data_IF_794301511551
#
_entry.id   IF_794301511551
#
_cell.length_a   1.000
_cell.length_b   1.000
_cell.length_c   1.000
_cell.angle_alpha   90.00
_cell.angle_beta   90.00
_cell.angle_gamma   90.00
#
_symmetry.space_group_name_H-M   'P 1'
#
loop_
_entity.id
_entity.type
_entity.pdbx_description
1 polymer ?
#
# COMPACT_ATOMS: atom_id res chain seq x y z
N UNK A 1 5.53 -20.74 0.43
CA UNK A 1 5.84 -19.62 -0.45
C UNK A 1 4.74 -18.61 -0.67
N UNK A 2 5.46 -17.15 -0.52
CA UNK A 2 4.33 -16.44 -0.15
C UNK A 2 4.10 -15.57 -1.99
N UNK A 3 2.82 -15.02 -2.25
CA UNK A 3 1.84 -14.74 -2.99
C UNK A 3 1.74 -12.90 -2.83
N UNK A 4 1.81 -12.17 -3.95
CA UNK A 4 1.34 -10.38 -4.26
C UNK A 4 0.58 -10.17 -5.39
N UNK A 5 -0.54 -9.61 -4.60
CA UNK A 5 -1.17 -9.50 -6.13
C UNK A 5 -0.10 -8.08 -6.91
N UNK A 6 -0.23 -8.28 -8.20
CA UNK A 6 0.13 -6.82 -8.87
C UNK A 6 -1.13 -6.35 -9.28
N UNK A 7 -2.05 -5.07 -8.69
CA UNK A 7 -2.84 -4.41 -9.22
C UNK A 7 -3.27 -4.75 -10.50
N UNK A 8 -4.89 -4.77 -10.93
CA UNK A 8 -4.89 -4.77 -11.48
C UNK A 8 -5.07 -3.70 -12.89
N UNK A 9 -4.31 -2.96 -12.75
CA UNK A 9 -4.21 -1.89 -14.05
C UNK A 9 -3.14 -1.88 -15.15
N UNK A 10 -2.03 -3.23 -15.28
CA UNK A 10 -1.55 -3.89 -16.07
C UNK A 10 -2.30 -4.51 -17.31
N UNK A 11 -3.10 -2.97 -17.69
CA UNK A 11 -3.61 -2.86 -19.41
C UNK A 11 -4.05 -1.65 -19.47
N UNK A 12 -4.37 -1.18 -20.75
CA UNK A 12 -4.51 -0.12 -21.01
C UNK A 12 -6.32 0.33 -20.96
N UNK A 13 -6.75 1.10 -20.72
CA UNK A 13 -7.65 1.77 -19.91
C UNK A 13 -8.65 0.99 -19.34
N UNK A 14 -7.97 0.65 -17.93
CA UNK A 14 -8.41 0.03 -16.96
C UNK A 14 -9.62 0.66 -16.66
N UNK A 15 -11.04 -0.48 -16.16
CA UNK A 15 -12.20 0.17 -15.76
C UNK A 15 -12.19 1.15 -14.74
N UNK A 16 -13.02 2.04 -14.80
CA UNK A 16 -12.94 3.26 -14.10
C UNK A 16 -13.28 3.23 -12.41
N UNK A 17 -13.71 2.20 -12.38
CA UNK A 17 -14.06 1.92 -10.75
C UNK A 17 -12.88 1.37 -10.19
N UNK A 18 -11.65 0.89 -11.25
CA UNK A 18 -10.60 0.23 -10.41
C UNK A 18 -10.09 1.34 -9.95
N UNK A 19 -9.65 2.57 -10.40
CA UNK A 19 -9.11 3.95 -10.08
C UNK A 19 -9.55 4.83 -9.28
N UNK A 20 -10.60 4.76 -8.35
CA UNK A 20 -10.78 5.19 -7.30
C UNK A 20 -9.98 4.48 -6.03
N UNK A 21 -10.03 5.52 -4.78
CA UNK A 21 -9.97 5.12 -3.30
C UNK A 21 -10.52 3.71 -2.83
N UNK A 22 -11.71 3.80 -3.50
CA UNK A 22 -12.72 2.77 -2.99
C UNK A 22 -12.61 1.45 -3.55
N UNK A 23 -12.46 1.42 -4.93
CA UNK A 23 -12.22 0.28 -5.64
C UNK A 23 -10.94 -0.29 -5.23
N UNK A 24 -9.84 0.33 -4.72
CA UNK A 24 -8.13 -0.19 -4.45
C UNK A 24 -8.26 -0.89 -3.34
N UNK A 25 -9.16 0.46 -2.16
CA UNK A 25 -9.43 -0.04 -1.25
C UNK A 25 -9.77 -1.79 -0.73
N UNK A 26 -11.18 -2.04 -1.73
CA UNK A 26 -11.79 -3.36 -1.78
C UNK A 26 -10.79 -4.22 -1.77
N UNK A 27 -10.37 -3.72 -3.30
CA UNK A 27 -9.19 -4.93 -4.03
C UNK A 27 -8.35 -5.53 -2.88
N UNK A 28 -7.54 -4.20 -2.39
CA UNK A 28 -6.86 -4.34 -1.29
C UNK A 28 -6.95 -5.67 -0.35
N UNK A 29 -8.37 -4.97 -0.12
CA UNK A 29 -9.12 -5.81 1.23
C UNK A 29 -9.68 -7.56 1.23
N UNK A 30 -10.13 -7.84 -0.14
CA UNK A 30 -10.24 -9.24 -1.02
C UNK A 30 -8.92 -9.57 -0.91
N UNK A 31 -7.63 -9.07 -1.43
CA UNK A 31 -6.51 -9.65 -1.60
C UNK A 31 -6.08 -10.29 -0.10
N UNK A 32 -5.98 -9.60 0.60
CA UNK A 32 -5.65 -10.14 1.97
C UNK A 32 -6.89 -11.33 2.50
N UNK A 33 -7.73 -10.78 2.34
CA UNK A 33 -8.92 -11.90 2.86
C UNK A 33 -8.51 -13.20 1.92
N UNK A 34 -7.91 -13.17 0.75
CA UNK A 34 -7.84 -14.21 -0.12
C UNK A 34 -6.53 -14.90 0.10
N UNK A 35 -5.50 -14.22 1.03
CA UNK A 35 -4.36 -14.82 1.73
C UNK A 35 -3.34 -14.28 1.05
N UNK A 36 -3.30 -13.02 -0.32
CA UNK A 36 -2.28 -12.49 -0.52
C UNK A 36 -1.11 -11.85 0.64
N UNK A 37 0.03 -11.98 0.65
CA UNK A 37 1.17 -11.49 1.61
C UNK A 37 1.34 -10.21 1.44
N UNK A 38 0.96 -10.04 -0.24
CA UNK A 38 1.78 -8.10 -0.43
C UNK A 38 0.52 -8.06 -1.91
N UNK A 39 0.61 -6.79 -1.75
CA UNK A 39 0.00 -6.08 -3.23
C UNK A 39 1.24 -4.86 -3.77
N UNK A 40 1.13 -5.01 -5.19
CA UNK A 40 2.22 -4.30 -6.18
C UNK A 40 1.71 -3.40 -6.89
N UNK A 41 1.93 -2.15 -7.27
CA UNK A 41 1.91 -1.05 -8.31
C UNK A 41 3.04 -0.96 -9.15
N UNK A 42 2.91 -1.12 -10.77
CA UNK A 42 4.09 -0.51 -11.34
C UNK A 42 4.19 0.83 -11.54
N UNK A 43 4.76 1.20 -12.02
CA UNK A 43 5.74 2.98 -12.20
C UNK A 43 6.08 3.16 -14.03
N UNK A 44 4.56 3.87 -14.60
CA UNK A 44 4.82 4.00 -15.80
C UNK A 44 4.33 5.64 -15.76
N UNK A 45 5.12 6.97 -15.55
CA UNK A 45 4.25 8.79 -15.57
C UNK A 45 3.89 8.70 -16.73
N UNK A 46 4.76 8.58 -17.89
CA UNK A 46 4.37 9.72 -19.17
C UNK A 46 4.91 8.55 -20.38
N UNK A 47 4.26 7.28 -20.36
CA UNK A 47 4.31 6.23 -21.73
C UNK A 47 4.30 7.23 -22.70
N UNK A 48 5.42 6.66 -23.83
CA UNK A 48 4.97 6.82 -24.75
C UNK A 48 4.21 6.15 -25.49
N UNK A 49 3.35 7.01 -26.80
CA UNK A 49 2.43 6.12 -27.40
C UNK A 49 3.04 4.92 -28.19
N UNK A 50 3.78 5.02 -28.76
CA UNK A 50 4.49 3.72 -29.18
C UNK A 50 4.84 2.43 -28.68
N UNK A 51 4.87 2.61 -27.01
CA UNK A 51 4.94 1.49 -26.28
C UNK A 51 3.28 1.46 -26.05
N UNK A 52 2.66 1.92 -25.51
CA UNK A 52 0.90 1.77 -25.81
C UNK A 52 0.44 1.31 -26.60
N UNK A 53 0.75 1.46 -28.02
CA UNK A 53 0.30 0.97 -29.12
C UNK A 53 0.53 -0.85 -29.07
N UNK A 54 1.62 -1.17 -28.31
CA UNK A 54 2.33 -2.86 -28.00
C UNK A 54 1.72 -3.02 -27.23
N UNK A 55 2.69 -3.73 -26.20
CA UNK A 55 2.14 -3.99 -25.15
C UNK A 55 1.94 -2.98 -23.51
N UNK A 56 1.89 -2.28 -23.98
CA UNK A 56 1.99 -0.82 -23.11
C UNK A 56 0.97 -1.20 -22.21
N UNK A 57 0.87 -0.86 -20.82
CA UNK A 57 -0.26 -0.45 -20.02
C UNK A 57 -0.29 0.78 -19.08
N UNK A 58 -1.63 1.07 -18.40
CA UNK A 58 -1.47 2.29 -17.62
C UNK A 58 -1.16 1.96 -16.17
N UNK A 59 -0.68 3.38 -15.25
CA UNK A 59 -0.58 3.18 -14.16
C UNK A 59 -1.09 3.96 -13.56
N UNK A 60 -1.50 3.65 -12.15
CA UNK A 60 -1.61 5.07 -10.98
C UNK A 60 -0.17 5.22 -10.55
N UNK A 61 -0.28 5.90 -9.67
CA UNK A 61 1.34 6.76 -8.78
C UNK A 61 1.17 6.01 -7.72
N UNK A 62 2.13 4.71 -7.93
CA UNK A 62 2.40 3.21 -7.00
C UNK A 62 2.45 4.33 -5.40
N UNK A 63 2.62 5.17 -4.92
CA UNK A 63 3.10 5.20 -3.20
C UNK A 63 1.84 6.16 -3.16
N UNK A 64 0.59 6.75 -3.64
CA UNK A 64 -0.10 7.28 -3.42
C UNK A 64 -1.48 6.05 -3.21
N UNK A 65 -1.59 4.98 -4.37
CA UNK A 65 -1.77 3.87 -3.77
C UNK A 65 -1.36 2.46 -3.05
N UNK A 66 -0.38 2.65 -3.09
CA UNK A 66 0.30 2.15 -1.85
C UNK A 66 -0.32 2.78 0.05
N UNK A 67 -0.73 3.78 -0.50
CA UNK A 67 -1.07 4.34 0.53
C UNK A 67 -2.45 4.17 0.90
N UNK A 68 -3.76 4.22 -0.05
CA UNK A 68 -4.64 3.34 0.23
C UNK A 68 -4.89 1.77 0.85
N UNK A 69 -4.12 1.30 -0.27
CA UNK A 69 -3.62 -0.14 0.28
C UNK A 69 -3.01 -0.31 1.51
N UNK A 70 -2.20 0.60 2.33
CA UNK A 70 -1.98 0.67 3.59
C UNK A 70 -3.43 1.06 4.35
N UNK A 71 -4.34 1.85 4.24
CA UNK A 71 -4.83 2.28 5.39
C UNK A 71 -6.27 1.23 5.23
N UNK A 72 -6.20 0.20 4.11
CA UNK A 72 -7.51 -0.47 3.88
C UNK A 72 -7.47 -2.28 4.19
N UNK A 73 -5.63 -2.33 5.10
CA UNK A 73 -5.28 -3.71 5.47
C UNK A 73 -4.36 -3.25 6.62
N UNK A 74 -4.40 -4.69 7.09
CA UNK A 74 -3.53 -4.76 8.38
C UNK A 74 -2.26 -5.53 8.28
N UNK A 75 -2.05 -6.59 7.03
CA UNK A 75 -1.06 -7.16 7.04
C UNK A 75 -0.25 -6.71 5.77
N UNK A 76 -1.02 -6.95 4.76
CA UNK A 76 -0.12 -6.83 3.61
C UNK A 76 1.15 -6.26 3.49
N UNK A 77 2.02 -6.89 2.68
CA UNK A 77 2.97 -5.95 2.31
C UNK A 77 2.84 -4.94 1.37
N UNK A 78 3.21 -3.86 1.33
CA UNK A 78 3.03 -3.26 -0.08
C UNK A 78 4.17 -2.35 -0.69
N UNK A 79 4.58 -3.18 -1.97
CA UNK A 79 5.09 -3.23 -2.83
C UNK A 79 5.54 -2.15 -3.92
N UNK A 80 6.32 -1.44 -4.31
CA UNK A 80 6.73 -0.67 -5.87
C UNK A 80 6.96 -1.67 -6.77
N UNK A 81 6.25 -1.97 -7.76
CA UNK A 81 6.65 -2.73 -8.49
C UNK A 81 6.99 -2.71 -10.12
N UNK A 82 7.91 -1.97 -10.60
CA UNK A 82 8.92 -1.26 -9.46
C UNK A 82 8.56 0.22 -9.37
N UNK A 83 9.38 0.76 -8.64
CA UNK A 83 9.33 2.24 -8.65
C UNK A 83 10.98 2.68 -9.13
N UNK A 84 10.92 3.42 -10.65
CA UNK A 84 12.24 4.16 -11.26
C UNK A 84 13.23 4.93 -10.25
N UNK A 85 14.31 4.61 -9.84
CA UNK A 85 14.80 5.50 -9.12
C UNK A 85 15.30 6.52 -9.77
N UNK A 86 15.67 6.84 -10.77
CA UNK A 86 16.17 7.48 -11.60
C UNK A 86 15.13 8.40 -12.23
N UNK A 87 13.71 8.41 -11.87
CA UNK A 87 12.61 9.78 -12.42
C UNK A 87 12.12 10.63 -11.22
N UNK A 88 13.33 10.62 -10.35
CA UNK A 88 13.30 11.62 -9.05
C UNK A 88 14.07 11.96 -7.73
N UNK A 89 14.25 13.26 -7.44
CA UNK A 89 15.73 13.50 -6.32
C UNK A 89 15.16 11.92 -4.82
N UNK A 90 16.45 11.93 -4.96
CA UNK A 90 16.33 10.79 -3.86
C UNK A 90 15.90 11.01 -2.24
N UNK A 91 16.27 12.27 -2.03
CA UNK A 91 15.71 12.76 -0.56
C UNK A 91 13.97 13.29 -0.37
N UNK A 92 13.17 13.72 -1.37
CA UNK A 92 12.13 13.28 -1.65
C UNK A 92 11.66 11.62 -2.06
N UNK A 93 12.05 11.01 -2.22
CA UNK A 93 11.71 9.27 -2.86
C UNK A 93 12.00 9.05 -0.94
N UNK A 94 13.07 9.38 -0.27
CA UNK A 94 13.22 8.97 1.00
C UNK A 94 11.97 9.54 2.24
N UNK A 95 11.47 10.85 1.98
CA UNK A 95 10.81 11.33 2.37
C UNK A 95 9.44 10.55 2.57
N UNK A 96 9.21 10.07 1.12
CA UNK A 96 7.47 9.40 0.63
C UNK A 96 7.85 8.39 1.51
N UNK A 97 8.67 7.60 1.00
CA UNK A 97 9.18 5.87 1.00
C UNK A 97 9.16 5.93 2.83
N UNK A 98 10.13 6.83 4.07
CA UNK A 98 9.64 7.02 5.26
C UNK A 98 8.41 7.11 6.27
N UNK A 99 7.41 8.36 5.02
CA UNK A 99 6.24 8.17 5.27
C UNK A 99 5.33 7.15 5.36
N UNK A 100 5.41 6.33 4.01
CA UNK A 100 4.27 5.27 3.78
C UNK A 100 4.54 4.20 4.64
N UNK A 101 6.07 3.73 4.93
CA UNK A 101 6.39 2.86 5.94
C UNK A 101 6.07 3.20 7.34
N UNK A 102 5.55 4.39 8.21
CA UNK A 102 4.90 4.93 9.19
C UNK A 102 3.61 4.26 8.77
N UNK A 103 3.00 4.97 8.17
CA UNK A 103 1.50 5.39 7.83
C UNK A 103 0.94 3.99 7.83
N UNK A 104 1.86 2.95 7.36
CA UNK A 104 1.67 1.29 7.05
C UNK A 104 2.28 0.54 8.61
N UNK A 105 2.91 1.19 9.38
CA UNK A 105 3.74 0.28 10.30
C UNK A 105 4.72 -0.45 9.85
N UNK A 106 5.46 -0.32 9.25
CA UNK A 106 6.79 -1.01 8.64
C UNK A 106 6.07 -2.26 7.70
N UNK A 107 5.39 -1.81 6.72
CA UNK A 107 4.62 -2.82 5.59
C UNK A 107 5.43 -2.59 4.36
N UNK A 108 6.04 -1.41 4.34
CA UNK A 108 6.73 -1.54 2.57
C UNK A 108 8.01 -2.29 2.75
N UNK A 109 7.97 -2.39 1.33
CA UNK A 109 9.04 -3.12 0.34
C UNK A 109 9.02 -2.22 -0.50
N UNK A 110 10.28 -1.91 -0.32
CA UNK A 110 10.79 -0.34 -1.83
C UNK A 110 11.14 -1.34 -2.96
N UNK A 111 10.33 -2.15 -3.70
CA UNK A 111 10.78 -2.65 -5.18
C UNK A 111 11.12 -1.48 -6.21
N UNK A 112 12.52 -1.80 -6.50
CA UNK A 112 13.32 -0.59 -7.35
C UNK A 112 13.92 -0.95 -8.72
N UNK A 113 13.46 -0.36 -9.44
CA UNK A 113 14.16 -0.39 -10.90
C UNK A 113 14.63 0.83 -11.37
N UNK A 114 16.14 0.33 -12.64
CA UNK A 114 16.78 1.48 -13.47
C UNK A 114 15.77 2.04 -14.55
N UNK A 115 14.99 1.93 -14.77
CA UNK A 115 13.81 1.99 -15.64
C UNK A 115 14.79 1.64 -17.39
N UNK A 116 13.51 1.62 -18.35
CA UNK A 116 13.91 0.97 -19.70
C UNK A 116 13.42 1.98 -20.94
N UNK A 117 12.27 2.71 -20.22
CA UNK A 117 11.26 3.62 -21.33
C UNK A 117 12.35 4.96 -21.34
N UNK A 118 12.94 4.80 -22.42
CA UNK A 118 13.93 6.48 -22.92
C UNK A 118 12.81 7.57 -23.40
N UNK A 119 11.53 7.24 -23.59
CA UNK A 119 10.29 8.30 -23.93
C UNK A 119 10.22 8.74 -22.17
N UNK A 120 9.91 7.83 -21.27
CA UNK A 120 9.65 8.53 -20.05
C UNK A 120 10.84 9.50 -19.71
N UNK A 121 11.56 8.85 -19.50
CA UNK A 121 13.23 9.56 -18.87
C UNK A 121 13.42 10.93 -19.84
N UNK A 122 12.98 11.36 -21.39
CA UNK A 122 12.89 12.59 -21.55
C UNK A 122 11.48 13.03 -21.41
N UNK A 123 10.43 12.76 -21.05
CA UNK A 123 9.31 13.38 -20.91
C UNK A 123 9.73 13.88 -19.59
N UNK A 124 10.39 13.07 -18.11
CA UNK A 124 10.98 13.35 -16.74
C UNK A 124 12.17 14.47 -16.93
N UNK A 125 12.94 14.79 -18.23
CA UNK A 125 13.77 15.60 -18.50
C UNK A 125 15.35 14.89 -17.89
N UNK A 126 15.47 13.52 -17.50
CA UNK A 126 16.04 12.91 -17.24
C UNK A 126 17.03 11.99 -18.27
N UNK A 127 18.95 12.00 -18.42
CA UNK A 127 19.65 11.78 -19.28
C UNK A 127 19.15 9.88 -18.74
N UNK A 128 18.47 9.02 -19.80
CA UNK A 128 18.53 7.84 -19.90
C UNK A 128 20.01 6.76 -19.83
N UNK A 129 20.92 7.36 -20.25
CA UNK A 129 22.30 7.40 -20.26
C UNK A 129 22.74 6.88 -19.26
N UNK A 130 22.93 8.09 -18.25
CA UNK A 130 23.09 8.01 -16.73
C UNK A 130 22.17 7.36 -15.22
N UNK A 131 20.98 6.34 -16.35
CA UNK A 131 20.14 6.10 -15.36
C UNK A 131 20.78 5.11 -14.33
N UNK A 132 21.82 4.29 -14.38
CA UNK A 132 22.23 3.48 -14.10
C UNK A 132 23.27 4.08 -13.01
N UNK A 133 23.50 4.98 -13.06
CA UNK A 133 24.89 5.81 -12.10
C UNK A 133 23.59 6.75 -11.01
N UNK A 134 23.07 7.35 -11.74
CA UNK A 134 21.57 8.00 -11.12
C UNK A 134 20.91 7.07 -10.36
N UNK A 135 20.73 5.36 -10.46
CA UNK A 135 20.08 4.26 -9.83
C UNK A 135 21.03 4.46 -8.50
N UNK A 136 22.42 3.77 -8.64
CA UNK A 136 23.49 3.64 -7.40
C UNK A 136 23.42 4.87 -6.72
N UNK A 137 23.74 6.07 -7.07
CA UNK A 137 23.60 7.51 -6.21
C UNK A 137 22.12 7.48 -5.36
N UNK A 138 20.98 7.09 -6.07
CA UNK A 138 19.97 7.13 -5.64
C UNK A 138 19.83 6.54 -3.98
N UNK A 139 20.48 5.09 -4.23
CA UNK A 139 20.15 3.73 -3.49
C UNK A 139 20.83 4.35 -2.08
N UNK A 140 22.07 4.85 -2.30
CA UNK A 140 22.95 5.15 -1.44
C UNK A 140 22.19 6.63 -0.62
N UNK A 141 21.98 7.64 -1.31
CA UNK A 141 21.53 9.12 -0.45
C UNK A 141 20.36 8.04 0.07
N UNK A 142 19.08 7.16 -0.56
CA UNK A 142 17.74 6.77 0.04
C UNK A 142 18.57 5.81 1.50
N UNK A 143 19.55 5.31 1.79
CA UNK A 143 19.40 4.95 2.80
C UNK A 143 20.40 5.58 3.81
N UNK A 144 21.27 6.55 3.57
CA UNK A 144 21.38 7.38 4.57
C UNK A 144 20.40 8.20 4.74
N UNK A 145 19.87 8.97 4.02
CA UNK A 145 18.47 9.45 4.67
C UNK A 145 17.68 8.95 5.20
N UNK A 146 17.34 7.70 5.64
CA UNK A 146 16.34 6.76 6.39
C UNK A 146 17.48 6.81 7.75
N UNK A 147 18.49 7.27 7.75
CA UNK A 147 19.43 7.24 8.81
C UNK A 147 18.89 8.18 9.90
N UNK A 148 17.80 9.02 9.47
CA UNK A 148 17.77 10.30 10.11
C UNK A 148 18.92 11.10 10.43
N UNK A 149 20.09 10.83 10.45
CA UNK A 149 20.94 12.08 10.31
C UNK A 149 21.45 12.85 9.23
N UNK A 150 22.71 13.34 9.52
CA UNK A 150 23.14 14.43 8.31
C UNK A 150 23.61 13.91 7.49
N UNK A 151 23.18 14.18 6.41
CA UNK A 151 23.67 13.43 4.90
C UNK A 151 24.45 15.07 3.82
N UNK A 152 25.57 15.32 3.91
CA UNK A 152 26.72 15.70 2.81
C UNK A 152 26.62 15.09 1.37
N UNK A 153 26.18 15.14 0.53
CA UNK A 153 26.51 14.77 -0.92
C UNK A 153 26.40 15.47 -1.59
N UNK A 154 26.90 15.40 -2.97
CA UNK A 154 27.88 16.18 -4.05
C UNK A 154 27.41 15.30 -5.32
N UNK A 155 25.95 15.15 -5.77
CA UNK A 155 25.07 14.21 -6.44
C UNK A 155 25.61 14.77 -8.13
N UNK A 156 25.19 14.20 -9.32
CA UNK A 156 24.51 15.00 -10.07
C UNK A 156 24.05 15.96 -10.55
N UNK A 157 22.80 15.79 -9.93
CA UNK A 157 21.65 16.74 -10.18
C UNK A 157 21.60 17.35 -8.70
N UNK A 158 22.02 17.60 -7.76
CA UNK A 158 21.63 17.90 -6.45
C UNK A 158 22.88 17.89 -5.89
N UNK A 159 22.97 19.00 -4.73
CA UNK A 159 23.88 18.50 -3.90
C UNK A 159 22.82 19.25 -2.41
N UNK A 160 23.73 18.19 -1.35
CA UNK A 160 22.69 18.57 0.23
C UNK A 160 24.16 18.92 1.18
N UNK A 161 23.62 19.89 2.01
CA UNK A 161 24.69 20.11 2.76
C UNK A 161 24.20 20.07 4.62
N UNK A 162 24.25 19.01 5.29
CA UNK A 162 24.26 18.38 6.35
C UNK A 162 22.14 18.51 6.70
N UNK A 163 21.74 17.63 5.04
CA UNK A 163 20.19 17.15 4.83
C UNK A 163 19.94 16.46 5.74
N UNK A 164 19.12 16.48 6.52
CA UNK A 164 18.12 15.83 7.56
C UNK A 164 16.78 15.49 6.98
N UNK A 165 16.24 13.94 7.00
CA UNK A 165 15.24 13.81 6.54
C UNK A 165 14.46 12.98 7.96
N UNK A 166 13.25 13.46 7.90
CA UNK A 166 12.42 13.30 9.31
C UNK A 166 11.16 13.09 8.59
N UNK A 167 10.25 12.34 9.29
CA UNK A 167 10.60 11.11 10.11
C UNK A 167 11.21 9.75 9.46
N UNK A 168 11.71 9.12 10.30
CA UNK A 168 12.70 8.15 9.54
C UNK A 168 11.57 6.84 9.68
N UNK A 169 12.06 6.09 8.92
CA UNK A 169 11.26 4.79 8.54
C UNK A 169 11.20 3.69 9.88
N UNK A 170 10.04 3.16 10.33
CA UNK A 170 9.85 2.65 11.33
C UNK A 170 10.39 0.87 11.57
N UNK A 171 10.70 0.44 10.13
CA UNK A 171 11.23 -0.40 9.85
C UNK A 171 12.22 -0.79 10.07
N UNK A 172 13.08 -1.52 10.97
CA UNK A 172 14.23 -1.96 11.40
C UNK A 172 14.83 -3.44 10.74
N UNK A 173 16.24 -2.68 9.65
CA UNK A 173 16.96 -1.42 9.81
C UNK A 173 16.33 -0.63 8.82
N UNK A 174 15.92 -0.94 8.24
CA UNK A 174 15.08 -0.14 6.84
C UNK A 174 14.05 -0.89 6.68
N UNK A 175 13.17 0.24 5.60
CA UNK A 175 12.63 -1.12 4.95
C UNK A 175 13.15 -1.84 3.88
N UNK A 176 12.87 -3.06 3.55
CA UNK A 176 13.72 -3.40 2.66
C UNK A 176 13.83 -3.75 1.48
N UNK A 177 14.31 -3.20 0.28
CA UNK A 177 14.56 -2.75 -1.02
C UNK A 177 14.67 -4.09 -2.03
N UNK A 178 13.83 -4.12 -2.82
CA UNK A 178 14.16 -5.21 -4.18
C UNK A 178 14.21 -4.65 -5.32
N UNK A 179 15.24 -5.53 -5.99
CA UNK A 179 16.38 -4.82 -6.90
C UNK A 179 14.95 -5.57 -8.51
N UNK A 180 14.83 -4.64 -8.90
CA UNK A 180 13.85 -6.31 -10.13
C UNK A 180 15.37 -5.63 -11.30
N UNK A 181 15.00 -6.51 -12.60
CA UNK A 181 15.96 -7.37 -13.67
C UNK A 181 16.46 -8.23 -13.76
N UNK A 182 16.94 -8.60 -14.89
CA UNK A 182 18.31 -10.34 -14.74
C UNK A 182 19.43 -9.57 -15.46
N UNK A 183 20.13 -8.31 -15.46
CA UNK A 183 21.59 -8.07 -15.76
C UNK A 183 22.21 -8.74 -14.72
N UNK A 184 23.64 -9.11 -14.75
CA UNK A 184 24.93 -9.15 -13.85
C UNK A 184 24.54 -7.97 -12.97
N UNK A 185 24.68 -7.04 -13.29
CA UNK A 185 24.85 -5.70 -12.55
C UNK A 185 23.88 -5.69 -11.64
N UNK A 186 22.57 -5.63 -11.94
CA UNK A 186 21.23 -5.93 -10.98
C UNK A 186 21.53 -6.85 -10.34
N UNK A 187 22.29 -8.39 -10.48
CA UNK A 187 22.16 -9.59 -9.25
C UNK A 187 23.73 -8.83 -8.00
N UNK A 188 24.16 -8.29 -8.66
CA UNK A 188 25.53 -8.05 -8.02
C UNK A 188 25.21 -6.78 -7.12
N UNK A 189 24.34 -5.60 -7.21
CA UNK A 189 23.49 -4.96 -6.75
C UNK A 189 22.88 -5.40 -5.71
N UNK A 190 22.01 -6.14 -6.08
CA UNK A 190 21.00 -6.85 -4.70
C UNK A 190 22.48 -7.81 -3.87
N UNK A 191 22.99 -8.52 -4.41
CA UNK A 191 24.06 -9.57 -3.57
C UNK A 191 24.83 -8.23 -2.34
N UNK A 192 24.89 -7.17 -2.97
CA UNK A 192 25.37 -6.20 -1.71
C UNK A 192 24.41 -5.27 -1.16
N UNK A 193 23.45 -5.01 -1.49
CA UNK A 193 22.96 -4.03 -1.19
C UNK A 193 21.78 -3.98 -0.65
N UNK A 194 20.63 -5.44 -1.54
CA UNK A 194 19.13 -5.17 -1.55
C UNK A 194 18.91 -6.68 -0.36
N UNK A 195 17.45 -6.55 -0.18
CA UNK A 195 16.55 -7.61 0.49
C UNK A 195 16.37 -9.02 -0.16
N UNK A 196 15.86 -8.25 -1.38
CA UNK A 196 15.50 -9.11 -2.75
C UNK A 196 15.98 -9.12 -3.92
N UNK A 197 15.55 -9.94 -5.13
CA UNK A 197 15.70 -9.76 -6.48
C UNK A 197 14.15 -10.34 -7.05
N UNK A 198 13.94 -9.07 -7.70
CA UNK A 198 12.70 -9.42 -8.82
C UNK A 198 13.47 -9.83 -10.19
N UNK A 199 13.33 -10.74 -10.53
CA UNK A 199 13.85 -11.26 -12.21
C UNK A 199 12.38 -11.19 -12.53
N UNK A 200 12.82 -11.07 -14.13
CA UNK A 200 11.49 -10.50 -15.15
C UNK A 200 11.94 -11.66 -16.26
N UNK A 201 10.93 -13.09 -16.36
CA UNK A 201 10.52 -14.02 -17.22
C UNK A 201 10.32 -12.93 -18.63
N UNK A 202 11.44 -13.10 -19.41
CA UNK A 202 11.69 -12.46 -20.32
C UNK A 202 12.31 -13.31 -21.89
N UNK A 203 11.63 -13.45 -22.78
CA UNK A 203 12.01 -13.95 -24.34
C UNK A 203 12.75 -13.19 -24.70
N UNK A 204 13.69 -14.22 -25.85
CA UNK A 204 14.52 -12.89 -26.49
C UNK A 204 14.36 -11.83 -27.83
N UNK A 205 12.74 -11.63 -27.91
CA UNK A 205 11.74 -10.99 -28.35
C UNK A 205 11.56 -9.72 -27.40
N UNK A 206 11.26 -9.68 -26.05
CA UNK A 206 11.15 -9.11 -25.18
C UNK A 206 12.79 -8.81 -24.42
N UNK A 207 13.79 -9.00 -24.81
CA UNK A 207 15.09 -8.33 -24.67
C UNK A 207 15.37 -6.87 -24.51
N UNK A 208 14.88 -6.69 -26.49
CA UNK A 208 14.99 -5.28 -27.07
C UNK A 208 14.21 -4.48 -25.71
N UNK A 209 12.98 -4.83 -25.61
CA UNK A 209 11.60 -3.74 -25.27
C UNK A 209 12.16 -3.75 -23.74
N UNK A 210 12.89 -4.97 -22.85
CA UNK A 210 12.73 -4.80 -21.62
C UNK A 210 14.00 -4.45 -20.90
N UNK A 211 14.89 -4.66 -21.94
CA UNK A 211 16.25 -4.13 -21.59
C UNK A 211 17.34 -5.01 -20.70
N UNK A 212 16.72 -6.35 -20.48
CA UNK A 212 17.51 -6.97 -19.74
C UNK A 212 17.32 -8.36 -20.15
N UNK A 213 18.67 -9.36 -19.32
CA UNK A 213 19.03 -10.58 -20.13
C UNK A 213 18.05 -11.20 -20.15
N UNK A 214 17.94 -12.12 -21.20
CA UNK A 214 16.76 -13.05 -21.28
C UNK A 214 16.84 -14.65 -20.32
N UNK A 215 15.47 -14.62 -19.74
CA UNK A 215 15.39 -15.95 -18.64
C UNK A 215 14.41 -16.47 -19.38
N UNK A 216 14.87 -17.62 -20.12
CA UNK A 216 13.36 -18.68 -20.69
C UNK A 216 13.72 -20.04 -19.96
N UNK A 217 14.59 -19.93 -19.44
CA UNK A 217 14.38 -21.29 -18.69
C UNK A 217 14.72 -21.60 -16.70
N UNK A 218 13.89 -22.30 -16.14
CA UNK A 218 14.22 -22.57 -14.56
C UNK A 218 15.22 -22.84 -14.91
N UNK A 219 15.67 -23.72 -15.13
CA UNK A 219 17.75 -24.08 -15.31
C UNK A 219 18.74 -22.66 -14.96
N UNK A 220 18.26 -21.55 -15.27
CA UNK A 220 19.06 -20.46 -15.51
C UNK A 220 18.76 -19.70 -14.34
N UNK A 221 17.53 -19.42 -13.80
CA UNK A 221 16.95 -18.96 -12.78
C UNK A 221 17.55 -19.67 -11.45
N UNK A 222 17.48 -20.89 -11.95
CA UNK A 222 18.48 -21.37 -10.45
C UNK A 222 19.71 -21.65 -10.49
N UNK A 223 20.74 -20.96 -11.29
CA UNK A 223 22.10 -21.16 -11.66
C UNK A 223 21.96 -19.50 -11.24
N UNK A 224 21.37 -18.41 -11.54
CA UNK A 224 21.63 -17.10 -10.87
C UNK A 224 20.74 -17.03 -9.74
N UNK A 225 19.90 -17.79 -9.03
CA UNK A 225 20.10 -17.76 -7.83
C UNK A 225 21.03 -18.30 -6.74
N UNK A 226 21.37 -19.66 -7.31
CA UNK A 226 22.61 -19.93 -6.43
C UNK A 226 23.59 -18.77 -6.13
N UNK A 227 23.95 -18.38 -7.58
CA UNK A 227 25.05 -17.40 -8.06
C UNK A 227 24.87 -16.23 -7.03
N UNK A 228 23.59 -15.71 -6.67
CA UNK A 228 23.31 -14.56 -5.64
C UNK A 228 23.53 -14.55 -4.24
N UNK A 229 23.23 -16.06 -3.90
CA UNK A 229 23.46 -16.54 -2.58
C UNK A 229 24.74 -16.50 -2.06
N UNK A 230 25.84 -17.26 -3.03
CA UNK A 230 27.22 -17.55 -2.86
C UNK A 230 27.55 -15.91 -2.95
N UNK A 231 27.12 -14.77 -3.56
CA UNK A 231 28.07 -13.93 -3.57
C UNK A 231 27.45 -13.14 -2.60
N UNK A 232 26.21 -13.17 -1.84
CA UNK A 232 26.18 -12.64 -0.92
C UNK A 232 26.72 -13.21 0.58
N UNK A 233 26.60 -14.76 0.68
CA UNK A 233 27.36 -15.30 1.50
C UNK A 233 29.27 -14.73 1.87
N UNK A 234 29.44 -14.11 0.11
CA UNK A 234 31.23 -13.99 0.47
C UNK A 234 31.06 -12.33 0.82
N UNK A 235 30.20 -11.60 0.70
CA UNK A 235 29.48 -10.35 1.19
C UNK A 235 29.41 -10.30 2.97
N UNK A 236 29.42 -11.56 3.78
CA UNK A 236 29.10 -11.38 4.72
C UNK A 236 27.59 -11.36 5.27
N UNK A 237 26.53 -11.68 3.61
CA UNK A 237 25.47 -11.06 4.10
C UNK A 237 24.52 -12.73 4.23
N UNK A 238 24.42 -13.21 5.17
CA UNK A 238 24.19 -14.80 5.37
C UNK A 238 22.87 -14.99 5.31
N UNK A 239 21.77 -13.87 5.63
CA UNK A 239 20.28 -14.12 5.28
C UNK A 239 19.83 -14.03 3.61
N UNK A 240 19.35 -14.81 3.36
CA UNK A 240 18.92 -15.11 1.99
C UNK A 240 18.29 -14.17 1.23
N UNK A 241 18.33 -13.95 0.08
CA UNK A 241 17.64 -12.64 -0.56
C UNK A 241 16.07 -13.43 -0.76
N UNK A 242 15.32 -12.47 -0.41
CA UNK A 242 13.57 -12.97 -1.41
C UNK A 242 13.89 -13.04 -2.42
N UNK A 243 13.05 -13.73 -3.62
CA UNK A 243 13.09 -13.99 -4.73
C UNK A 243 11.44 -13.71 -5.08
N UNK A 244 11.36 -12.82 -6.05
CA UNK A 244 10.36 -12.30 -6.32
C UNK A 244 10.11 -12.87 -8.02
N UNK A 245 8.99 -13.81 -8.25
CA UNK A 245 9.12 -14.49 -10.26
C UNK A 245 7.55 -14.13 -9.52
N UNK A 246 7.39 -14.83 -10.82
CA UNK A 246 6.03 -15.29 -11.79
C UNK A 246 5.72 -16.69 -12.30
N UNK A 247 4.91 -16.81 -12.34
CA UNK A 247 3.88 -18.29 -12.83
C UNK A 247 3.52 -18.36 -14.11
N UNK A 248 4.44 -18.19 -15.50
CA UNK A 248 4.11 -17.82 -16.69
C UNK A 248 3.28 -19.50 -17.52
N UNK A 249 3.20 -19.84 -17.18
CA UNK A 249 2.86 -21.55 -18.18
C UNK A 249 1.26 -21.91 -17.48
N UNK A 250 1.14 -21.51 -16.80
CA UNK A 250 -0.83 -22.13 -15.85
C UNK A 250 -1.47 -20.97 -15.46
N UNK A 251 -2.64 -20.79 -15.78
CA UNK A 251 -3.64 -20.25 -14.76
C UNK A 251 -4.16 -20.52 -13.54
N UNK A 252 -4.23 -19.80 -12.52
CA UNK A 252 -4.17 -20.23 -11.06
C UNK A 252 -5.62 -20.72 -11.26
N UNK A 253 -6.62 -19.99 -11.99
CA UNK A 253 -8.05 -20.65 -12.09
C UNK A 253 -8.57 -21.39 -12.77
N UNK A 254 -8.02 -21.91 -14.03
CA UNK A 254 -8.32 -22.36 -15.51
C UNK A 254 -7.62 -23.82 -14.92
N UNK A 255 -6.78 -23.81 -14.34
CA UNK A 255 -5.86 -24.77 -14.72
C UNK A 255 -4.64 -24.78 -13.35
N UNK A 256 -5.73 -25.23 -12.30
CA UNK A 256 -4.95 -25.01 -10.09
C UNK A 256 -4.21 -26.06 -10.36
N UNK A 257 -3.72 -27.05 -11.09
CA UNK A 257 -2.85 -28.66 -10.17
C UNK A 257 -1.67 -28.34 -11.02
N UNK A 258 -1.79 -27.59 -12.62
CA UNK A 258 -0.62 -26.79 -13.19
C UNK A 258 0.19 -25.97 -12.58
N UNK A 259 -0.79 -24.95 -11.99
CA UNK A 259 -0.20 -24.12 -11.30
C UNK A 259 0.37 -24.33 -9.93
N UNK A 260 -0.11 -24.93 -9.38
CA UNK A 260 0.49 -25.41 -7.83
C UNK A 260 1.76 -26.53 -8.20
N UNK A 261 1.86 -27.37 -9.39
CA UNK A 261 3.35 -27.99 -9.80
C UNK A 261 4.25 -27.03 -10.20
N UNK A 262 3.72 -25.90 -10.75
CA UNK A 262 4.88 -24.55 -10.95
C UNK A 262 5.50 -24.24 -9.66
N UNK A 263 4.22 -23.32 -9.21
CA UNK A 263 4.57 -23.33 -7.65
C UNK A 263 5.35 -24.14 -6.49
N UNK A 264 5.62 -25.39 -7.32
CA UNK A 264 6.31 -26.32 -5.94
C UNK A 264 7.84 -26.10 -6.92
N UNK A 265 8.09 -26.24 -8.09
CA UNK A 265 9.07 -26.38 -8.91
C UNK A 265 10.04 -25.34 -8.64
N UNK A 266 8.89 -23.76 -8.80
CA UNK A 266 9.82 -22.87 -8.39
C UNK A 266 10.16 -22.46 -6.79
N UNK A 267 9.48 -23.40 -6.07
CA UNK A 267 9.93 -23.16 -4.77
C UNK A 267 11.44 -24.07 -4.55
N UNK A 268 11.38 -24.76 -4.95
CA UNK A 268 12.61 -26.08 -5.21
C UNK A 268 13.97 -25.21 -5.55
N UNK A 269 13.63 -24.51 -6.27
CA UNK A 269 14.94 -23.76 -6.94
C UNK A 269 15.17 -22.31 -6.29
N UNK A 270 14.55 -22.01 -4.66
CA UNK A 270 14.62 -20.60 -4.30
C UNK A 270 13.86 -19.71 -4.49
N UNK A 271 13.08 -19.59 -5.42
CA UNK A 271 11.80 -18.55 -5.32
C UNK A 271 11.26 -18.70 -4.23
N UNK A 272 11.10 -17.19 -3.30
CA UNK A 272 10.37 -17.52 -1.91
C UNK A 272 9.02 -16.43 -2.37
N UNK A 273 8.29 -16.04 -3.23
CA UNK A 273 7.64 -15.06 -3.98
C UNK A 273 6.98 -14.92 -5.38
N UNK A 274 5.49 -15.19 -5.68
CA UNK A 274 4.92 -15.11 -6.51
C UNK A 274 4.08 -14.18 -6.44
N UNK A 275 4.26 -13.35 -7.67
CA UNK A 275 3.25 -11.77 -8.28
C UNK A 275 2.69 -12.90 -9.20
N UNK A 276 1.12 -12.23 -8.86
CA UNK A 276 -0.68 -12.72 -9.89
C UNK A 276 -0.65 -11.29 -10.03
N UNK A 277 -0.81 -11.16 -11.41
CA UNK A 277 -2.38 -10.29 -11.40
C UNK A 277 -3.40 -11.31 -11.89
N UNK A 278 -4.65 -10.60 -11.34
CA UNK A 278 -5.66 -11.20 -11.30
C UNK A 278 -6.92 -9.99 -12.14
N UNK A 279 -7.08 -10.33 -13.27
CA UNK A 279 -7.76 -9.17 -14.06
C UNK A 279 -9.39 -9.52 -14.08
N UNK A 280 -10.09 -8.10 -14.29
CA UNK A 280 -11.62 -8.52 -14.15
C UNK A 280 -11.74 -6.61 -14.48
N UNK A 281 -13.10 -7.32 -15.46
CA UNK A 281 -13.89 -5.70 -15.90
C UNK A 281 -14.92 -4.69 -14.62
N UNK A 282 -14.87 -5.39 -13.41
CA UNK A 282 -15.48 -4.13 -12.63
C UNK A 282 -14.53 -5.07 -11.04
N UNK A 283 -14.45 -4.03 -9.88
CA UNK A 283 -13.79 -4.44 -8.57
C UNK A 283 -14.60 -5.88 -8.45
N UNK A 284 -15.79 -6.09 -8.89
CA UNK A 284 -16.84 -7.29 -7.58
C UNK A 284 -16.21 -8.36 -8.63
N UNK A 285 -16.24 -7.96 -9.74
CA UNK A 285 -15.31 -9.34 -11.09
C UNK A 285 -13.42 -9.43 -10.11
N UNK A 286 -13.20 -8.80 -10.14
CA UNK A 286 -12.08 -9.13 -9.35
C UNK A 286 -12.14 -9.46 -8.29
N UNK A 287 -12.86 -8.90 -7.00
CA UNK A 287 -12.95 -9.66 -5.64
C UNK A 287 -13.59 -11.09 -5.64
N UNK A 288 -14.26 -11.23 -6.61
CA UNK A 288 -14.65 -12.67 -6.80
C UNK A 288 -13.75 -13.72 -7.12
N UNK A 289 -12.60 -13.23 -8.05
CA UNK A 289 -11.77 -13.96 -8.67
C UNK A 289 -10.66 -13.99 -7.39
N UNK A 290 -10.49 -13.03 -7.19
CA UNK A 290 -9.28 -13.16 -5.77
C UNK A 290 -9.55 -14.63 -4.92
N UNK A 291 -10.82 -14.30 -4.39
CA UNK A 291 -11.93 -15.21 -3.78
C UNK A 291 -11.25 -16.83 -4.17
N UNK A 292 -11.34 -16.54 -5.77
CA UNK A 292 -11.37 -18.08 -5.91
C UNK A 292 -9.96 -18.79 -6.19
N UNK A 293 -9.23 -17.77 -6.29
CA UNK A 293 -7.65 -17.87 -6.49
C UNK A 293 -7.17 -17.80 -4.56
N UNK A 294 -7.74 -17.64 -3.92
CA UNK A 294 -7.59 -17.88 -2.54
C UNK A 294 -8.00 -19.47 -2.22
N UNK A 295 -8.83 -20.04 -2.47
CA UNK A 295 -9.70 -21.16 -2.21
C UNK A 295 -8.70 -22.67 -2.94
N UNK A 296 -8.72 -22.08 -4.54
CA UNK A 296 -7.80 -23.28 -5.53
C UNK A 296 -6.11 -23.04 -5.00
N UNK A 297 -5.54 -22.05 -4.91
CA UNK A 297 -4.33 -22.39 -4.93
C UNK A 297 -3.69 -21.59 -3.17
N UNK A 298 -3.34 -20.41 -2.98
CA UNK A 298 -3.19 -20.18 -1.72
C UNK A 298 -3.52 -21.29 -0.36
N UNK A 299 -4.74 -21.25 -0.17
CA UNK A 299 -5.12 -22.05 1.00
C UNK A 299 -4.43 -23.42 0.70
N UNK A 300 -4.31 -24.19 -0.44
CA UNK A 300 -3.67 -25.31 -0.39
C UNK A 300 -1.76 -25.09 -0.55
N UNK A 301 -1.42 -24.16 -0.62
CA UNK A 301 0.27 -23.80 -0.52
C UNK A 301 0.44 -23.39 0.74
N UNK A 302 -0.83 -23.37 1.31
CA UNK A 302 -0.88 -23.04 3.39
C UNK A 302 0.76 -21.83 2.85
N UNK A 303 0.22 -20.20 2.72
CA UNK A 303 0.87 -19.19 2.48
C UNK A 303 1.07 -18.93 3.75
N UNK A 304 2.23 -18.34 4.63
CA UNK A 304 2.00 -17.75 5.77
C UNK A 304 1.55 -16.26 5.64
N UNK A 305 0.34 -16.27 6.46
CA UNK A 305 -0.16 -15.09 6.88
C UNK A 305 1.07 -14.15 7.03
N UNK A 306 0.80 -12.50 6.13
CA UNK A 306 2.04 -11.87 6.48
C UNK A 306 2.35 -11.52 7.98
N UNK A 307 3.17 -11.22 8.06
CA UNK A 307 3.68 -10.34 9.93
C UNK A 307 2.60 -9.16 9.65
N UNK A 308 1.94 -8.90 11.10
CA UNK A 308 1.08 -8.38 10.96
C UNK A 308 1.62 -6.53 11.50
N UNK A 309 0.43 -5.77 10.96
CA UNK A 309 1.80 -4.50 10.92
C UNK A 309 2.49 -4.29 12.35
N UNK A 310 3.57 -3.78 12.06
CA UNK A 310 4.22 -3.66 14.05
C UNK A 310 2.97 -2.61 14.80
N UNK A 311 2.56 -1.95 14.17
CA UNK A 311 2.18 -0.93 15.35
C UNK A 311 0.21 -1.64 15.22
N UNK A 312 -0.09 -1.55 16.66
CA UNK A 312 -1.35 -1.87 17.00
C UNK A 312 -2.43 -1.28 16.70
N UNK A 313 -2.45 0.48 17.08
CA UNK A 313 -3.56 1.21 16.38
C UNK A 313 -3.55 1.30 15.05
N UNK A 314 -2.50 1.30 14.40
CA UNK A 314 -2.32 0.88 12.97
C UNK A 314 -3.74 -0.01 12.28
N UNK A 315 -3.36 -1.41 13.25
CA UNK A 315 -4.05 -2.40 13.06
C UNK A 315 -5.53 -2.27 13.95
N UNK A 316 -6.09 -1.85 14.98
CA UNK A 316 -7.37 -1.32 15.13
C UNK A 316 -8.02 -0.19 14.39
N UNK A 317 -7.05 1.01 14.00
CA UNK A 317 -8.04 1.58 13.01
C UNK A 317 -8.63 0.93 11.51
N UNK A 318 -7.72 0.02 10.98
CA UNK A 318 -8.12 -0.63 9.65
C UNK A 318 -9.36 -1.93 9.87
N UNK A 319 -9.28 -2.56 11.20
CA UNK A 319 -10.11 -3.31 11.56
C UNK A 319 -11.97 -2.59 11.71
N UNK A 320 -11.45 -1.42 12.15
CA UNK A 320 -12.76 -0.33 12.66
C UNK A 320 -13.63 0.25 11.18
N UNK A 321 -12.50 0.00 10.84
CA UNK A 321 -12.49 0.78 8.87
C UNK A 321 -13.51 -0.48 7.92
N UNK A 322 -12.90 -1.27 7.97
CA UNK A 322 -13.84 -2.67 7.71
C UNK A 322 -15.03 -2.88 8.41
N UNK A 323 -15.03 -3.26 9.30
CA UNK A 323 -16.19 -3.40 10.03
C UNK A 323 -17.31 -2.59 10.06
N UNK A 324 -16.90 -1.20 10.03
CA UNK A 324 -18.00 0.37 9.40
C UNK A 324 -18.35 -0.09 8.12
N UNK A 325 -17.65 -0.31 6.80
CA UNK A 325 -17.57 -0.59 5.59
C UNK A 325 -18.74 -1.82 5.57
N UNK A 326 -18.62 -3.01 6.19
CA UNK A 326 -19.40 -4.04 5.99
C UNK A 326 -20.52 -3.64 6.54
N UNK A 327 -20.78 -3.32 7.46
CA UNK A 327 -22.16 -3.22 8.15
C UNK A 327 -22.49 -1.93 7.44
N UNK A 328 -22.45 -1.08 6.93
CA UNK A 328 -22.69 -0.10 5.78
C UNK A 328 -23.39 -0.47 4.53
N UNK A 329 -22.55 -1.74 4.28
CA UNK A 329 -22.42 -2.23 2.87
C UNK A 329 -24.31 -3.19 3.30
N UNK A 330 -24.09 -4.10 4.30
CA UNK A 330 -25.23 -5.07 4.24
C UNK A 330 -26.22 -4.18 5.55
N UNK A 331 -26.34 -2.83 5.27
CA UNK A 331 -27.12 -2.19 6.46
C UNK A 331 -27.56 -2.99 7.72
N UNK A 332 -26.63 -3.76 8.42
CA UNK A 332 -26.56 -4.27 9.65
C UNK A 332 -26.12 -3.36 10.46
N UNK A 333 -26.82 -2.05 10.48
CA UNK A 333 -26.45 -0.95 12.12
C UNK A 333 -26.75 -1.96 12.98
N UNK A 334 -27.40 -2.67 13.52
CA UNK A 334 -26.85 -3.20 14.79
C UNK A 334 -25.94 -4.23 15.09
N UNK A 335 -25.73 -4.49 14.04
CA UNK A 335 -23.58 -5.38 14.17
C UNK A 335 -22.54 -4.33 14.41
N UNK A 336 -22.78 -2.92 13.95
CA UNK A 336 -21.90 -2.10 14.76
C UNK A 336 -21.72 -2.11 16.24
N UNK A 337 -23.19 -2.11 16.95
CA UNK A 337 -23.45 -1.88 18.62
C UNK A 337 -22.67 -3.19 18.99
N UNK A 338 -22.47 -4.19 18.66
CA UNK A 338 -21.69 -5.09 19.16
C UNK A 338 -20.58 -5.48 19.01
N UNK A 339 -19.52 -5.32 17.54
CA UNK A 339 -18.30 -5.76 17.53
C UNK A 339 -17.27 -4.20 18.72
N UNK A 340 -17.75 -3.20 18.39
CA UNK A 340 -17.57 -2.03 19.02
C UNK A 340 -17.12 -2.49 20.99
N UNK A 341 -18.36 -3.35 21.23
CA UNK A 341 -17.94 -3.58 22.54
C UNK A 341 -17.71 -4.63 22.85
N UNK A 342 -17.15 -5.64 22.25
CA UNK A 342 -16.48 -7.27 22.27
C UNK A 342 -15.05 -6.89 21.97
N UNK A 343 -14.82 -6.57 20.72
CA UNK A 343 -13.03 -6.82 19.88
C UNK A 343 -12.68 -5.75 20.03
N UNK A 344 -12.91 -4.08 20.58
CA UNK A 344 -11.85 -3.20 20.77
C UNK A 344 -11.15 -3.59 22.08
N UNK A 345 -12.39 -3.86 23.32
CA UNK A 345 -12.35 -3.85 24.64
C UNK A 345 -11.41 -5.05 25.65
N UNK A 346 -11.38 -5.79 24.29
CA UNK A 346 -10.88 -7.54 24.88
C UNK A 346 -9.40 -7.27 24.54
N UNK A 347 -8.77 -6.35 23.43
CA UNK A 347 -7.55 -6.46 23.06
C UNK A 347 -7.08 -5.60 23.46
N UNK A 348 -7.97 -4.04 25.09
CA UNK A 348 -6.81 -3.32 25.39
C UNK A 348 -7.47 -3.10 26.53
N UNK A 349 -6.66 -4.23 27.39
CA UNK A 349 -7.12 -4.17 29.15
C UNK A 349 -6.47 -2.87 29.79
N UNK A 350 -7.58 -1.93 30.35
CA UNK A 350 -7.19 -0.61 30.66
C UNK A 350 -7.85 0.55 30.24
N UNK A 351 -8.59 0.24 29.02
CA UNK A 351 -9.21 1.37 27.90
C UNK A 351 -10.85 1.63 28.04
N UNK A 352 -11.59 1.22 29.28
CA UNK A 352 -12.91 1.01 29.39
C UNK A 352 -13.68 1.78 29.16
N UNK A 353 -12.89 3.41 28.56
CA UNK A 353 -13.78 4.46 28.44
C UNK A 353 -13.76 5.14 26.74
N UNK A 354 -13.97 4.59 26.08
CA UNK A 354 -14.60 5.19 24.51
C UNK A 354 -15.85 5.44 24.73
N UNK A 355 -15.72 6.71 25.76
CA UNK A 355 -17.04 7.62 26.03
C UNK A 355 -17.64 8.29 24.51
N UNK A 356 -18.37 8.05 23.88
CA UNK A 356 -18.91 8.64 23.01
C UNK A 356 -19.63 8.26 21.75
N UNK A 357 -19.77 6.77 21.73
CA UNK A 357 -19.63 5.85 20.78
C UNK A 357 -21.04 5.50 20.80
N UNK A 358 -21.85 5.12 21.37
CA UNK A 358 -23.66 4.94 21.78
C UNK A 358 -24.29 6.03 20.97
N UNK A 359 -23.95 7.14 21.78
CA UNK A 359 -23.89 8.66 21.24
C UNK A 359 -23.89 8.52 19.12
N UNK A 360 -22.82 8.24 18.98
CA UNK A 360 -22.75 8.66 17.41
C UNK A 360 -23.11 7.68 16.24
N UNK A 361 -23.48 6.19 17.29
CA UNK A 361 -24.29 5.23 16.55
C UNK A 361 -25.94 5.83 16.56
N UNK A 362 -26.36 6.09 17.67
CA UNK A 362 -27.87 7.11 17.35
C UNK A 362 -28.03 7.88 16.65
N UNK A 363 -26.94 9.16 16.50
CA UNK A 363 -26.78 9.93 15.55
C UNK A 363 -26.91 9.66 14.25
N UNK A 364 -25.99 8.55 13.69
CA UNK A 364 -26.23 8.17 12.33
C UNK A 364 -27.31 7.35 12.26
N UNK A 365 -27.86 6.70 13.01
CA UNK A 365 -28.98 5.85 12.51
C UNK A 365 -30.52 7.19 12.13
N UNK A 366 -30.26 8.28 12.90
CA UNK A 366 -31.39 9.51 12.65
C UNK A 366 -31.11 10.05 11.13
N UNK A 367 -29.62 9.93 10.79
CA UNK A 367 -28.99 11.16 9.81
C UNK A 367 -29.01 10.18 8.44
N UNK A 368 -30.13 9.85 8.10
CA UNK A 368 -29.99 8.78 6.62
C UNK A 368 -29.19 9.70 5.39
N UNK A 369 -28.84 10.91 5.33
CA UNK A 369 -28.01 11.47 4.11
C UNK A 369 -26.42 12.05 4.53
N UNK A 370 -26.11 11.81 5.25
CA UNK A 370 -24.73 13.10 5.12
C UNK A 370 -24.00 11.82 5.75
N UNK A 371 -23.57 11.06 5.92
CA UNK A 371 -22.30 9.81 6.76
C UNK A 371 -21.03 9.84 5.83
N UNK A 372 -20.79 10.73 4.93
CA UNK A 372 -19.79 10.21 4.44
C UNK A 372 -18.73 11.23 4.57
N UNK A 373 -19.47 12.64 5.09
CA UNK A 373 -18.76 14.04 5.42
C UNK A 373 -18.28 13.95 7.02
N UNK A 374 -19.01 13.12 7.73
CA UNK A 374 -19.17 12.99 8.69
C UNK A 374 -17.94 12.81 9.53
N UNK A 375 -17.44 11.38 9.15
CA UNK A 375 -16.51 11.02 9.62
C UNK A 375 -14.98 11.62 9.58
N UNK A 376 -14.75 11.98 8.75
CA UNK A 376 -13.49 13.14 8.86
C UNK A 376 -13.27 14.26 9.56
N UNK A 377 -14.24 14.39 10.77
CA UNK A 377 -14.67 15.05 11.64
C UNK A 377 -14.33 14.77 13.14
N UNK A 378 -14.66 13.52 12.98
CA UNK A 378 -14.62 13.03 14.50
C UNK A 378 -13.68 11.99 14.89
N UNK A 379 -13.02 11.60 14.13
CA UNK A 379 -10.98 11.52 14.06
C UNK A 379 -10.25 12.14 14.80
N UNK A 380 -10.46 13.80 14.85
CA UNK A 380 -10.28 14.47 15.72
C UNK A 380 -10.55 14.62 17.41
N UNK A 381 -11.04 14.08 17.63
CA UNK A 381 -12.03 13.68 19.43
C UNK A 381 -10.96 12.44 19.87
N UNK A 382 -10.30 11.32 18.93
CA UNK A 382 -10.05 10.36 19.50
C UNK A 382 -8.54 10.43 19.94
N UNK A 383 -8.08 11.28 19.62
CA UNK A 383 -6.32 11.09 20.34
C UNK A 383 -6.27 12.11 20.95
N UNK A 384 -6.08 12.22 21.72
CA UNK A 384 -5.34 13.54 22.64
C UNK A 384 -4.64 12.69 23.85
N UNK A 385 -3.11 12.10 23.53
CA UNK A 385 -2.73 11.45 24.94
C UNK A 385 -1.93 12.41 25.36
N UNK A 386 -2.05 12.28 26.93
CA UNK A 386 -1.55 12.89 28.08
C UNK A 386 -1.34 14.26 28.60
N UNK A 387 -1.79 14.94 29.05
CA UNK A 387 -1.37 16.11 29.83
C UNK A 387 -2.08 17.51 29.84
N UNK A 388 -2.98 17.61 31.05
CA UNK A 388 -3.69 18.41 31.90
C UNK A 388 -4.84 18.93 31.08
N UNK A 389 -6.03 18.64 31.18
CA UNK A 389 -7.15 19.14 30.55
C UNK A 389 -7.54 20.60 31.17
N UNK A 390 -7.30 21.50 30.41
CA UNK A 390 -7.63 23.04 29.96
C UNK A 390 -9.26 23.07 29.41
N UNK A 391 -10.29 23.47 30.16
CA UNK A 391 -11.86 23.14 29.76
C UNK A 391 -11.69 24.55 28.08
N UNK A 392 -12.22 23.90 27.08
CA UNK A 392 -11.98 25.17 26.15
C UNK A 392 -13.31 24.32 25.11
N UNK A 393 -14.10 25.45 25.34
CA UNK A 393 -15.44 25.52 24.09
C UNK A 393 -14.80 25.82 22.40
N UNK A 394 -14.99 24.72 21.72
CA UNK A 394 -15.10 24.80 20.40
C UNK A 394 -16.35 25.33 19.66
N UNK A 395 -16.19 26.77 19.20
CA UNK A 395 -16.83 27.03 18.22
C UNK A 395 -16.73 26.69 16.48
N UNK A 396 -17.25 26.45 15.66
CA UNK A 396 -16.68 26.62 14.07
C UNK A 396 -18.15 26.44 12.99
N UNK A 397 -18.54 27.28 12.28
CA UNK A 397 -19.17 28.09 11.56
C UNK A 397 -19.59 26.92 10.32
N UNK A 398 -20.55 26.68 10.11
CA UNK A 398 -20.98 25.94 8.72
C UNK A 398 -21.95 26.94 7.90
N UNK A 399 -21.65 27.80 6.71
CA UNK A 399 -22.61 28.09 6.06
C UNK A 399 -22.59 27.00 4.29
N UNK A 400 -23.52 26.36 3.86
CA UNK A 400 -23.87 25.47 2.52
C UNK A 400 -24.64 26.22 1.90
N UNK A 401 -24.78 26.12 0.88
CA UNK A 401 -25.54 26.97 -0.24
C UNK A 401 -26.09 26.21 -1.15
N UNK A 402 -27.21 25.23 -1.44
CA UNK A 402 -27.92 24.94 -2.72
C UNK A 402 -29.16 25.19 -2.89
N UNK A 403 -29.91 25.26 -3.64
CA UNK A 403 -31.36 25.31 -3.92
C UNK A 403 -31.49 24.16 -5.50
N UNK A 404 -31.90 23.46 -5.84
CA UNK A 404 -32.88 22.81 -6.33
C UNK A 404 -34.44 23.01 -6.41
N UNK A 405 -34.97 22.95 -7.85
CA UNK A 405 -36.47 23.52 -8.23
C UNK A 405 -37.37 23.54 -7.35
N UNK A 406 -37.73 22.66 -6.39
CA UNK A 406 -38.32 21.69 -5.64
C UNK A 406 -39.22 22.53 -4.54
N UNK A 407 -39.43 23.72 -4.28
CA UNK A 407 -40.05 24.74 -3.24
C UNK A 407 -40.34 24.13 -1.93
N UNK A 408 -39.40 22.98 -1.11
CA UNK A 408 -39.33 22.94 0.44
C UNK A 408 -38.47 23.94 0.98
N UNK A 409 -38.98 24.57 1.24
CA UNK A 409 -38.08 25.59 2.21
C UNK A 409 -37.96 24.95 3.77
N UNK A 410 -36.61 25.00 4.07
CA UNK A 410 -36.30 24.24 5.03
C UNK A 410 -35.57 25.20 5.72
N UNK A 411 -35.99 25.13 7.17
CA UNK A 411 -35.50 26.32 8.20
C UNK A 411 -33.98 25.88 8.97
N UNK A 412 -32.68 26.41 8.41
CA UNK A 412 -31.77 26.21 9.35
C UNK A 412 -31.53 27.14 10.71
N UNK A 413 -31.32 26.30 11.18
CA UNK A 413 -30.76 26.50 12.73
C UNK A 413 -28.99 25.93 13.47
N UNK A 414 -28.69 27.53 14.14
CA UNK A 414 -27.39 26.81 14.60
C UNK A 414 -27.21 26.14 16.27
N UNK A 415 -26.59 25.34 16.24
CA UNK A 415 -26.67 24.47 17.57
C UNK A 415 -25.07 24.87 18.26
N UNK A 416 -25.00 24.67 19.79
CA UNK A 416 -23.81 24.22 20.19
C UNK A 416 -24.16 23.77 21.06
N UNK A 417 -23.17 22.45 21.04
CA UNK A 417 -23.09 21.10 22.33
C UNK A 417 -21.86 21.36 23.39
N UNK A 418 -21.93 21.14 24.28
CA UNK A 418 -21.43 21.15 25.54
C UNK A 418 -21.35 20.13 26.42
N UNK A 419 -20.21 19.51 26.96
CA UNK A 419 -19.87 18.53 27.20
C UNK A 419 -20.10 18.77 29.24
N UNK A 420 -20.77 18.32 30.12
CA UNK A 420 -21.34 18.41 31.02
C UNK A 420 -21.39 17.14 31.99
N UNK A 421 -20.47 17.08 33.07
CA UNK A 421 -20.71 16.27 33.96
C UNK A 421 -22.00 15.76 35.35
N UNK A 422 -22.53 14.85 34.90
CA UNK A 422 -24.10 14.73 35.98
C UNK A 422 -23.32 13.80 36.72
N UNK A 423 -24.31 13.26 37.69
CA UNK A 423 -24.19 12.59 38.91
C UNK A 423 -23.84 10.58 38.51
N UNK A 424 -24.76 10.68 37.21
CA UNK A 424 -24.68 9.33 36.38
C UNK A 424 -23.19 9.16 35.33
N UNK A 425 -23.02 10.21 35.11
CA UNK A 425 -21.65 10.39 33.91
C UNK A 425 -21.54 11.83 33.25
N UNK A 426 -20.78 11.48 32.54
CA UNK A 426 -20.62 12.50 31.52
C UNK A 426 -21.96 12.83 30.57
N UNK A 427 -22.32 14.38 30.11
CA UNK A 427 -23.56 13.77 28.93
C UNK A 427 -23.18 15.12 28.44
N UNK A 428 -23.95 14.82 26.71
CA UNK A 428 -23.72 15.67 26.01
C UNK A 428 -25.17 16.93 25.91
N UNK A 429 -25.14 18.25 26.10
CA UNK A 429 -26.55 19.12 25.81
C UNK A 429 -25.99 20.15 24.83
N UNK A 430 -27.08 19.99 24.27
CA UNK A 430 -26.98 20.59 22.73
C UNK A 430 -27.96 21.77 23.36
N UNK A 431 -27.39 23.21 22.92
CA UNK A 431 -28.18 24.54 23.02
C UNK A 431 -28.58 25.08 21.67
N UNK A 432 -29.90 25.20 20.87
CA UNK A 432 -30.07 25.86 19.94
C UNK A 432 -29.57 27.48 20.19
N UNK A 433 -28.94 27.81 19.46
CA UNK A 433 -28.23 28.99 19.96
C UNK A 433 -29.26 30.20 19.15
N UNK A 434 -29.29 30.74 20.15
CA UNK A 434 -31.07 31.82 19.80
C UNK A 434 -30.02 33.29 19.52
N UNK A 435 -29.12 33.26 19.28
CA UNK A 435 -28.28 35.07 18.42
C UNK A 435 -28.83 35.26 17.09
N UNK A 436 -29.14 36.39 16.84
CA UNK A 436 -29.58 36.92 15.17
C UNK A 436 -27.80 37.02 14.53
#
# INVERSE_FOLDING_TARGET
>A
MRFSLTYPTVMLDPPAELLTAEGLASIAAAAEEAGFAGIGFPEHPATPQSWRDGAGHDSVDPFLALTVAATATAGLRLLTFLAVLPYRNPFLLAKTTATLDRLSGGRLTLGVGTGYLEGEFAALGVDFGERNALFDEALEVLRLAWTGEPVDWQGRSFTADGAVSRPTPVATPRPPVWIGGNSRLTRRRVAALAEGWAPVPTSPAQVLRRRTAPLESLDRLAGWIRELQEEREQLGRLAPADVLYMVTDADPIADPERYLDSVQRLADIGVTWLSLGVRGRSVAEVTDRLAEVGERVLARVGAPAPPPCADADVRAVVALHRTYADALDRREFDRLDRVFTADVVAGYPGHERIVGLPALVAFMRDSHADVARTVHRVVDVAVTVDGDMATGTAAKRNDLLRAGDDGQTVVTGRYTDELVRTPEGWRIRSRRSTHA
#
